data_IF_838672571995
#
_entry.id   IF_838672571995
#
_cell.length_a   1.000
_cell.length_b   1.000
_cell.length_c   1.000
_cell.angle_alpha   90.00
_cell.angle_beta   90.00
_cell.angle_gamma   90.00
#
_symmetry.space_group_name_H-M   'P 1'
#
loop_
_entity.id
_entity.type
_entity.pdbx_description
1 polymer ?
#
# COMPACT_ATOMS: atom_id res chain seq x y z
N UNK A 1 1.67 -0.95 -6.42
CA UNK A 1 2.88 -1.41 -5.54
C UNK A 1 3.81 -0.52 -6.37
N UNK A 2 4.46 -1.01 -7.29
CA UNK A 2 5.87 -0.86 -8.11
C UNK A 2 5.71 0.73 -8.11
N UNK A 3 4.89 1.49 -8.56
CA UNK A 3 4.41 2.85 -8.47
C UNK A 3 4.70 3.63 -6.99
N UNK A 4 4.26 2.72 -6.00
CA UNK A 4 4.68 2.94 -4.52
C UNK A 4 6.47 3.22 -4.23
N UNK A 5 6.63 1.74 -4.36
CA UNK A 5 8.27 1.32 -3.94
C UNK A 5 9.24 2.32 -4.89
N UNK A 6 9.16 3.03 -6.07
CA UNK A 6 9.51 4.13 -6.93
C UNK A 6 9.75 5.30 -5.96
N UNK A 7 8.13 5.63 -5.58
CA UNK A 7 8.25 7.01 -4.84
C UNK A 7 8.93 7.40 -3.48
N UNK A 8 8.58 5.62 -2.66
CA UNK A 8 8.85 5.65 -1.52
C UNK A 8 10.76 5.81 -1.63
N UNK A 9 11.07 5.34 -2.64
CA UNK A 9 13.07 5.36 -2.91
C UNK A 9 13.16 7.02 -3.51
N UNK A 10 12.60 7.40 -4.12
CA UNK A 10 12.50 9.07 -4.25
C UNK A 10 12.37 9.96 -2.99
N UNK A 11 11.47 9.66 -2.58
CA UNK A 11 11.23 10.56 -1.07
C UNK A 11 12.53 9.59 0.27
N UNK A 12 13.06 8.95 0.35
CA UNK A 12 13.51 8.07 1.07
C UNK A 12 15.38 8.74 0.53
N UNK A 13 15.11 8.97 -1.02
CA UNK A 13 16.79 9.50 -1.30
C UNK A 13 16.82 11.29 -1.24
N UNK A 14 15.60 11.62 -1.02
CA UNK A 14 15.65 13.44 -0.67
C UNK A 14 15.12 13.20 0.92
N UNK A 15 15.19 12.43 1.73
CA UNK A 15 15.24 11.94 3.26
C UNK A 15 16.27 12.00 3.51
N UNK A 16 17.54 10.97 2.88
CA UNK A 16 18.20 10.87 2.69
C UNK A 16 19.65 12.01 3.02
N UNK A 17 19.28 13.27 1.72
CA UNK A 17 20.34 14.13 1.58
C UNK A 17 20.39 14.98 3.30
N UNK A 18 19.13 14.79 3.74
CA UNK A 18 19.21 15.88 5.02
C UNK A 18 19.92 15.43 5.80
N UNK A 19 20.56 14.50 6.24
CA UNK A 19 22.06 13.66 7.06
C UNK A 19 23.32 14.90 6.45
N UNK A 20 23.19 15.16 5.50
CA UNK A 20 24.23 15.89 4.81
C UNK A 20 24.42 17.21 5.57
N UNK A 21 23.05 17.91 5.54
CA UNK A 21 22.63 19.06 6.02
C UNK A 21 22.76 19.55 7.70
N UNK A 22 22.38 18.12 8.18
CA UNK A 22 22.41 17.81 9.60
C UNK A 22 23.97 17.94 10.15
N UNK A 23 24.90 17.42 9.12
CA UNK A 23 26.18 16.95 9.42
C UNK A 23 26.92 18.71 9.20
N UNK A 24 26.45 19.36 8.52
CA UNK A 24 26.98 20.66 7.74
C UNK A 24 26.25 22.04 8.81
N UNK A 25 25.53 21.71 9.61
CA UNK A 25 25.02 22.32 10.67
C UNK A 25 24.10 23.72 9.80
N UNK A 26 23.99 23.13 8.46
CA UNK A 26 22.88 24.14 8.28
C UNK A 26 22.78 24.41 6.48
N UNK A 27 21.23 24.28 5.92
CA UNK A 27 20.94 23.95 4.82
C UNK A 27 21.12 25.24 3.91
N UNK A 28 22.03 24.96 2.56
CA UNK A 28 22.09 26.32 1.97
C UNK A 28 21.09 26.15 0.93
N UNK A 29 21.23 27.53 0.31
CA UNK A 29 20.40 27.57 -1.38
C UNK A 29 21.42 27.54 -2.28
N UNK A 30 20.49 26.79 -3.59
CA UNK A 30 21.47 26.19 -4.42
C UNK A 30 20.99 24.80 -5.40
N UNK A 31 22.21 24.29 -6.25
CA UNK A 31 21.40 23.47 -6.83
C UNK A 31 21.07 21.87 -5.95
N UNK A 32 21.81 21.70 -5.02
CA UNK A 32 21.70 20.95 -4.58
C UNK A 32 19.99 20.74 -3.51
N UNK A 33 19.72 21.68 -2.91
CA UNK A 33 18.61 22.21 -2.05
C UNK A 33 17.37 22.42 -3.11
N UNK A 34 17.89 22.84 -4.28
CA UNK A 34 16.56 22.19 -5.46
C UNK A 34 16.71 20.98 -5.33
N UNK A 35 17.36 20.08 -5.97
CA UNK A 35 17.48 18.88 -6.38
C UNK A 35 16.91 18.41 -5.37
N UNK A 36 16.99 18.56 -4.07
CA UNK A 36 16.33 17.30 -2.99
C UNK A 36 14.56 18.17 -2.89
N UNK A 37 14.59 19.24 -2.91
CA UNK A 37 13.46 20.17 -2.87
C UNK A 37 12.34 19.11 -3.80
N UNK A 38 12.83 19.03 -5.18
CA UNK A 38 11.99 18.23 -6.03
C UNK A 38 12.37 16.95 -5.56
N UNK A 39 12.99 16.42 -5.67
CA UNK A 39 12.90 15.03 -4.79
C UNK A 39 11.79 14.88 -4.10
N UNK A 40 11.48 15.48 -2.72
CA UNK A 40 10.48 15.48 -2.09
C UNK A 40 9.07 15.69 -2.29
N UNK A 41 8.96 16.48 -3.24
CA UNK A 41 7.76 17.37 -3.91
C UNK A 41 7.68 16.32 -4.71
N UNK A 42 8.45 15.36 -5.77
CA UNK A 42 8.19 14.12 -6.86
C UNK A 42 7.42 12.64 -5.89
N UNK A 43 8.38 12.83 -4.61
CA UNK A 43 8.57 11.42 -3.98
C UNK A 43 7.31 11.57 -2.78
N UNK A 44 7.24 12.14 -2.19
CA UNK A 44 6.35 12.27 -0.35
C UNK A 44 4.72 12.47 -1.27
N UNK A 45 4.41 13.16 -1.81
CA UNK A 45 2.88 12.90 -2.60
C UNK A 45 2.88 11.81 -3.48
N UNK A 46 3.71 11.35 -3.99
CA UNK A 46 3.56 10.06 -4.47
C UNK A 46 3.35 8.44 -3.99
N UNK A 47 3.93 8.83 -2.67
CA UNK A 47 3.88 7.86 -1.64
C UNK A 47 2.27 7.98 -1.18
N UNK A 48 1.62 8.79 -0.81
CA UNK A 48 0.55 9.13 -0.62
C UNK A 48 -0.40 8.74 -1.66
N UNK A 49 -0.42 9.32 -2.54
CA UNK A 49 -1.43 8.75 -3.81
C UNK A 49 -1.42 7.17 -4.34
N UNK A 50 -0.51 6.91 -4.02
CA UNK A 50 -0.65 4.88 -4.51
C UNK A 50 -1.23 4.45 -3.40
N UNK A 51 -0.43 5.08 -1.95
CA UNK A 51 -1.63 4.59 -0.66
C UNK A 51 -2.86 4.86 -0.80
N UNK A 52 -3.16 5.52 -1.19
CA UNK A 52 -4.71 6.08 -1.71
C UNK A 52 -5.15 4.83 -2.58
N UNK A 53 -4.91 4.93 -3.36
CA UNK A 53 -5.34 3.99 -4.97
C UNK A 53 -4.66 2.79 -4.02
N UNK A 54 -4.47 2.16 -3.72
CA UNK A 54 -4.13 1.00 -2.76
C UNK A 54 -5.33 0.51 -1.61
N UNK A 55 -5.82 1.92 -1.09
CA UNK A 55 -6.61 1.44 0.01
C UNK A 55 -8.18 1.60 -0.37
N UNK A 56 -8.11 2.39 -1.60
CA UNK A 56 -9.50 2.03 -2.45
C UNK A 56 -9.61 1.30 -3.04
N UNK A 57 -8.89 0.12 -3.82
CA UNK A 57 -9.17 -1.01 -4.32
C UNK A 57 -9.27 -2.11 -3.74
N UNK A 58 -8.20 -2.17 -2.06
CA UNK A 58 -8.45 -3.17 -1.33
C UNK A 58 -9.86 -2.92 -0.57
N UNK A 59 -10.52 -1.57 -1.01
CA UNK A 59 -11.52 -1.90 0.18
C UNK A 59 -12.66 -2.17 -0.99
N UNK A 60 -12.53 -1.89 -2.16
CA UNK A 60 -13.69 -2.43 -3.31
C UNK A 60 -13.98 -3.89 -3.49
N UNK A 61 -12.32 -4.59 -3.14
CA UNK A 61 -12.19 -6.11 -3.85
C UNK A 61 -12.59 -6.76 -2.42
N UNK A 62 -12.74 -6.20 -1.19
CA UNK A 62 -13.15 -6.65 0.54
C UNK A 62 -14.53 -6.21 0.60
N UNK A 63 -14.93 -5.41 0.33
CA UNK A 63 -16.48 -4.84 0.72
C UNK A 63 -17.65 -5.58 -0.04
N UNK A 64 -17.47 -5.62 -1.82
CA UNK A 64 -18.18 -5.77 -2.63
C UNK A 64 -17.70 -6.94 -3.51
N UNK A 65 -16.88 -7.60 -2.73
CA UNK A 65 -15.93 -9.07 -3.36
C UNK A 65 -16.03 -8.71 -4.61
N UNK A 66 -15.57 -7.50 -5.06
CA UNK A 66 -15.00 -7.18 -6.89
C UNK A 66 -13.69 -8.01 -7.17
N UNK A 67 -14.20 -8.92 -7.49
CA UNK A 67 -12.90 -9.47 -8.56
C UNK A 67 -12.51 -8.70 -10.18
N UNK A 68 -11.79 -8.04 -10.18
CA UNK A 68 -11.21 -7.25 -11.28
C UNK A 68 -10.99 -8.45 -12.12
N UNK A 69 -11.16 -8.52 -12.93
CA UNK A 69 -10.21 -9.36 -14.31
C UNK A 69 -8.66 -9.66 -14.51
N UNK A 70 -8.16 -10.38 -13.86
CA UNK A 70 -7.09 -10.38 -13.71
C UNK A 70 -5.71 -9.79 -14.85
N UNK A 71 -6.41 -10.00 -16.29
CA UNK A 71 -5.90 -9.26 -17.21
C UNK A 71 -5.96 -8.06 -17.60
N UNK A 72 -7.27 -7.00 -16.99
CA UNK A 72 -7.28 -5.82 -17.25
C UNK A 72 -6.36 -5.02 -16.26
N UNK A 73 -5.59 -4.78 -17.20
CA UNK A 73 -4.41 -3.25 -16.33
C UNK A 73 -4.86 -1.87 -16.72
N UNK A 74 -6.11 -1.81 -17.37
CA UNK A 74 -6.31 -0.44 -17.84
C UNK A 74 -6.24 0.47 -16.44
N UNK A 75 -7.31 0.37 -15.73
CA UNK A 75 -7.73 0.97 -14.20
C UNK A 75 -6.46 1.18 -13.46
N UNK A 76 -5.59 0.58 -12.97
CA UNK A 76 -4.22 0.65 -12.73
C UNK A 76 -3.52 1.28 -13.61
N UNK A 77 -2.72 1.17 -14.85
CA UNK A 77 -2.56 1.77 -15.50
C UNK A 77 -2.58 3.56 -15.66
N UNK A 78 -4.32 4.06 -15.81
CA UNK A 78 -4.72 5.07 -15.96
C UNK A 78 -4.45 5.55 -14.71
N UNK A 79 -4.58 5.13 -13.82
CA UNK A 79 -4.06 5.77 -12.07
C UNK A 79 -3.15 6.05 -11.77
N UNK A 80 -1.93 5.33 -12.27
CA UNK A 80 -0.57 5.49 -12.18
C UNK A 80 -0.71 6.34 -12.94
N UNK A 81 -0.73 6.42 -14.25
CA UNK A 81 -0.23 7.41 -15.31
C UNK A 81 -0.86 9.22 -14.76
N UNK A 82 -2.35 9.40 -14.40
CA UNK A 82 -2.69 10.55 -13.79
C UNK A 82 -1.61 10.75 -12.63
N UNK A 83 -1.20 10.48 -11.75
CA UNK A 83 -0.47 10.65 -10.28
C UNK A 83 0.62 11.03 -10.47
N UNK A 84 1.60 10.79 -11.58
CA UNK A 84 2.88 10.69 -12.58
C UNK A 84 2.69 11.56 -13.08
N UNK A 85 1.99 12.35 -13.84
CA UNK A 85 1.40 13.48 -15.08
C UNK A 85 0.87 14.46 -13.47
N UNK A 86 0.37 14.30 -13.24
CA UNK A 86 0.09 15.40 -11.91
C UNK A 86 1.47 16.06 -11.32
N UNK A 87 2.09 15.19 -10.34
CA UNK A 87 2.76 15.17 -9.85
C UNK A 87 4.57 15.60 -11.17
N UNK A 88 4.89 15.19 -11.56
CA UNK A 88 5.58 15.95 -13.04
C UNK A 88 5.05 17.78 -13.10
N UNK A 89 3.73 18.03 -13.77
CA UNK A 89 3.37 18.98 -13.86
C UNK A 89 3.11 19.78 -13.20
N UNK A 90 2.71 19.85 -11.30
CA UNK A 90 2.90 20.13 -10.56
C UNK A 90 4.04 20.67 -10.56
N UNK A 91 5.29 20.06 -10.44
CA UNK A 91 6.96 20.50 -10.29
C UNK A 91 7.07 21.69 -11.41
N UNK A 92 6.76 21.64 -12.29
CA UNK A 92 7.29 21.71 -13.89
C UNK A 92 6.43 23.38 -13.79
N UNK A 93 5.17 23.16 -13.46
CA UNK A 93 4.47 24.82 -13.21
C UNK A 93 4.65 25.35 -12.24
N UNK A 94 5.19 25.16 -11.20
CA UNK A 94 5.49 25.61 -9.95
C UNK A 94 6.96 26.20 -10.60
N UNK A 95 7.73 25.73 -11.04
CA UNK A 95 8.87 26.34 -11.52
C UNK A 95 8.98 27.32 -12.47
N UNK A 96 7.66 26.93 -13.09
CA UNK A 96 7.46 27.83 -14.38
C UNK A 96 6.47 29.48 -13.94
N UNK A 97 6.08 29.11 -12.65
CA UNK A 97 5.29 30.51 -12.14
C UNK A 97 5.80 30.96 -11.17
N UNK A 98 7.57 30.58 -10.71
CA UNK A 98 8.03 30.74 -9.91
C UNK A 98 7.97 32.41 -10.20
N UNK A 99 8.31 33.61 -9.48
CA UNK A 99 8.41 34.88 -8.64
C UNK A 99 9.57 35.31 -9.40
N UNK A 100 10.12 36.96 -10.00
CA UNK A 100 11.38 36.75 -10.40
C UNK A 100 11.83 37.38 -9.15
N UNK A 101 13.09 37.19 -8.72
CA UNK A 101 13.99 37.18 -7.54
C UNK A 101 13.16 36.43 -6.46
N UNK A 102 12.65 35.47 -6.00
CA UNK A 102 12.28 34.63 -4.69
C UNK A 102 12.43 33.24 -5.46
N UNK A 103 13.21 32.81 -4.61
CA UNK A 103 13.55 31.29 -4.77
C UNK A 103 12.19 30.38 -4.72
N UNK A 104 11.79 29.83 -5.35
CA UNK A 104 10.55 28.70 -5.03
C UNK A 104 11.21 27.85 -4.02
N UNK A 105 12.48 27.19 -4.02
CA UNK A 105 12.94 26.13 -3.20
C UNK A 105 13.84 26.91 -2.13
N UNK A 106 13.96 27.07 -0.60
CA UNK A 106 14.01 27.45 0.44
C UNK A 106 14.62 26.47 1.31
N UNK A 107 15.63 26.41 1.71
CA UNK A 107 16.04 25.67 3.22
C UNK A 107 14.69 26.22 4.63
N UNK A 108 14.57 24.97 5.03
CA UNK A 108 13.53 24.70 6.34
C UNK A 108 14.48 23.80 6.89
N UNK A 109 14.82 24.40 8.18
CA UNK A 109 16.44 24.01 9.22
C UNK A 109 17.39 22.94 8.76
N UNK A 110 16.94 21.89 8.29
CA UNK A 110 17.86 21.07 8.01
C UNK A 110 17.59 20.10 6.95
N UNK A 111 16.17 20.53 5.77
CA UNK A 111 16.12 19.98 4.32
C UNK A 111 15.86 21.04 3.39
N UNK A 112 15.45 21.01 2.47
CA UNK A 112 14.94 21.77 1.13
C UNK A 112 13.33 21.58 0.76
N UNK A 113 12.68 22.51 0.87
CA UNK A 113 11.17 22.70 0.45
C UNK A 113 11.12 23.73 -0.30
N UNK A 114 9.58 23.82 -0.99
CA UNK A 114 8.97 25.02 -1.51
C UNK A 114 9.18 25.86 -0.43
N UNK A 115 9.56 27.32 -0.68
CA UNK A 115 9.59 27.73 0.29
C UNK A 115 8.64 28.56 0.95
N UNK A 116 8.43 29.30 2.28
CA UNK A 116 7.18 29.87 2.83
C UNK A 116 6.38 30.74 1.97
N UNK A 117 7.24 31.46 1.02
CA UNK A 117 6.44 32.47 0.76
C UNK A 117 4.96 31.65 -0.37
N UNK A 118 5.20 30.72 -0.46
CA UNK A 118 4.69 30.26 -1.46
C UNK A 118 3.41 28.82 -0.37
N UNK A 119 2.85 28.99 0.44
CA UNK A 119 2.08 28.44 1.39
C UNK A 119 0.91 28.05 0.71
N UNK A 120 0.43 28.64 -0.91
CA UNK A 120 -1.10 28.47 -1.06
C UNK A 120 -0.41 26.84 -2.23
N UNK A 121 0.71 26.74 -2.57
CA UNK A 121 1.11 25.77 -3.19
C UNK A 121 1.89 25.14 -2.66
N UNK A 122 2.39 24.61 -1.60
CA UNK A 122 2.27 23.60 -0.08
C UNK A 122 1.54 22.67 -0.29
N UNK A 123 -0.04 23.04 -0.33
CA UNK A 123 -1.34 22.46 0.07
C UNK A 123 -1.35 21.34 -1.73
N UNK A 124 -1.62 21.79 -2.47
CA UNK A 124 -1.50 20.79 -3.73
C UNK A 124 -0.29 19.94 -3.86
N UNK A 125 0.98 20.23 -3.30
CA UNK A 125 1.77 19.84 -3.94
C UNK A 125 2.06 18.87 -3.09
N UNK A 126 1.78 18.64 -1.63
CA UNK A 126 2.19 17.51 -0.41
C UNK A 126 0.81 17.61 0.43
N UNK A 127 0.55 18.16 1.35
CA UNK A 127 -0.89 18.19 2.50
C UNK A 127 -1.87 17.53 1.93
N UNK A 128 -2.58 17.86 0.87
CA UNK A 128 -3.80 17.50 0.17
C UNK A 128 -3.57 16.02 0.50
N UNK A 129 -2.49 16.20 -0.60
CA UNK A 129 -2.84 14.33 -0.77
C UNK A 129 -2.25 13.40 0.96
N UNK A 130 -1.90 14.04 1.88
CA UNK A 130 -1.55 13.19 3.17
C UNK A 130 -2.79 13.70 3.83
N UNK A 131 -3.52 14.28 4.18
CA UNK A 131 -4.65 14.83 4.38
C UNK A 131 -5.81 13.94 3.77
N UNK A 132 -5.60 14.47 2.76
CA UNK A 132 -6.72 12.75 2.15
C UNK A 132 -6.66 11.34 1.83
N UNK A 133 -5.45 10.65 2.01
CA UNK A 133 -5.14 9.57 1.75
C UNK A 133 -5.31 9.11 3.69
N UNK A 134 -5.12 9.86 4.55
CA UNK A 134 -5.57 9.96 5.61
C UNK A 134 -6.74 9.84 6.25
N UNK A 135 -7.73 10.26 5.61
CA UNK A 135 -8.84 10.76 6.08
C UNK A 135 -9.73 9.67 5.41
N UNK A 136 -9.26 9.42 4.03
CA UNK A 136 -9.79 8.38 3.22
C UNK A 136 -9.52 6.93 3.72
N UNK A 137 -8.44 6.98 4.57
CA UNK A 137 -7.69 5.17 5.03
C UNK A 137 -8.50 5.07 6.54
N UNK A 138 -8.90 6.29 7.06
CA UNK A 138 -10.07 6.43 8.78
C UNK A 138 -11.25 6.23 8.08
N UNK A 139 -11.93 6.71 7.04
CA UNK A 139 -13.24 6.33 6.36
C UNK A 139 -13.62 4.85 6.50
N UNK A 140 -12.49 4.48 5.10
CA UNK A 140 -12.74 3.10 4.83
C UNK A 140 -12.54 2.20 5.79
N UNK A 141 -11.68 2.22 6.60
CA UNK A 141 -11.13 1.34 7.75
C UNK A 141 -12.36 1.20 8.65
N UNK A 142 -13.25 1.43 8.85
CA UNK A 142 -14.52 1.34 9.85
C UNK A 142 -15.16 0.26 8.64
N UNK A 143 -16.10 0.87 8.05
CA UNK A 143 -16.72 -0.17 7.40
C UNK A 143 -15.91 -1.75 6.85
N UNK A 144 -14.88 -1.80 6.46
CA UNK A 144 -13.95 -3.09 6.44
C UNK A 144 -14.23 -3.66 7.47
N UNK A 145 -13.98 -3.00 8.94
CA UNK A 145 -14.02 -3.54 10.37
C UNK A 145 -15.21 -4.23 10.73
N UNK A 146 -16.48 -4.15 9.65
CA UNK A 146 -17.46 -4.37 9.98
C UNK A 146 -17.60 -5.60 8.92
N UNK A 147 -17.44 -5.51 8.02
CA UNK A 147 -17.42 -6.49 6.59
C UNK A 147 -16.53 -7.54 6.84
N UNK A 148 -15.29 -7.22 7.64
CA UNK A 148 -14.05 -8.52 7.97
C UNK A 148 -15.24 -9.20 9.07
N UNK A 149 -15.93 -9.29 10.11
CA UNK A 149 -16.50 -9.58 10.93
C UNK A 149 -17.85 -10.10 10.20
N UNK A 150 -18.34 -10.40 8.89
CA UNK A 150 -19.67 -10.76 8.50
C UNK A 150 -20.81 -9.96 8.83
N UNK A 151 -21.05 -8.96 9.28
CA UNK A 151 -21.45 -8.29 10.38
C UNK A 151 -22.30 -7.55 9.40
N UNK A 152 -21.78 -6.96 7.82
CA UNK A 152 -22.33 -6.52 6.70
C UNK A 152 -21.97 -7.29 5.66
N UNK A 153 -22.81 -7.36 4.47
CA UNK A 153 -22.72 -7.94 3.49
C UNK A 153 -23.15 -6.56 2.41
N UNK A 154 -22.75 -6.06 1.27
CA UNK A 154 -22.47 -4.83 0.81
C UNK A 154 -23.12 -5.49 -0.77
N UNK A 155 -24.16 -5.64 -1.10
CA UNK A 155 -24.48 -5.68 -2.27
C UNK A 155 -23.91 -4.84 -3.29
N UNK A 156 -23.80 -5.80 -4.33
CA UNK A 156 -22.73 -5.81 -5.28
C UNK A 156 -23.57 -4.68 -6.23
N UNK A 157 -25.10 -4.47 -6.80
CA UNK A 157 -25.46 -4.03 -7.26
C UNK A 157 -26.39 -2.87 -6.98
N UNK A 158 -26.38 -2.62 -5.77
CA UNK A 158 -27.04 -1.66 -5.30
C UNK A 158 -26.27 -1.50 -3.59
N UNK A 159 -24.90 -0.66 -3.93
CA UNK A 159 -24.23 -0.54 -2.77
C UNK A 159 -24.83 0.63 -1.28
N UNK A 160 -26.23 0.71 -1.68
CA UNK A 160 -26.86 1.04 -0.38
C UNK A 160 -27.69 0.62 0.53
N UNK A 161 -27.86 -0.68 -0.23
CA UNK A 161 -28.70 -1.60 0.73
C UNK A 161 -27.68 -2.77 1.60
N UNK A 162 -27.16 -2.08 2.70
CA UNK A 162 -26.81 -2.45 4.00
C UNK A 162 -27.87 -3.34 4.09
N UNK A 163 -27.60 -4.79 4.18
CA UNK A 163 -27.72 -6.18 4.88
C UNK A 163 -26.73 -6.71 6.40
N UNK A 164 -27.59 -6.09 7.42
CA UNK A 164 -27.01 -6.42 8.46
C UNK A 164 -27.20 -7.75 9.16
N UNK A 165 -26.34 -8.47 8.97
CA UNK A 165 -26.72 -9.98 9.70
C UNK A 165 -26.11 -10.26 10.57
N UNK A 166 -26.59 -10.61 11.79
CA UNK A 166 -25.78 -10.64 13.14
C UNK A 166 -25.10 -12.36 12.69
N UNK A 167 -24.11 -12.04 13.40
CA UNK A 167 -22.63 -12.69 13.36
C UNK A 167 -22.66 -14.34 13.26
N UNK A 168 -22.92 -14.88 12.24
CA UNK A 168 -22.45 -16.49 12.78
C UNK A 168 -21.26 -16.64 13.64
N UNK A 169 -21.90 -17.93 14.44
CA UNK A 169 -20.82 -18.51 15.66
C UNK A 169 -19.50 -18.89 14.78
N UNK A 170 -18.74 -18.25 15.91
CA UNK A 170 -17.17 -18.32 15.23
C UNK A 170 -15.98 -19.33 14.91
N UNK A 171 -16.89 -20.34 14.28
CA UNK A 171 -16.28 -21.27 13.92
C UNK A 171 -16.02 -21.59 11.81
N UNK A 172 -16.24 -21.08 11.48
CA UNK A 172 -16.03 -20.73 10.26
C UNK A 172 -15.06 -19.88 9.35
N UNK A 173 -14.16 -19.60 10.10
CA UNK A 173 -13.04 -18.99 8.90
C UNK A 173 -12.81 -19.57 7.90
N UNK A 174 -13.57 -20.10 6.85
CA UNK A 174 -13.86 -20.74 5.60
C UNK A 174 -12.93 -19.24 4.71
N UNK A 175 -12.41 -18.93 5.08
CA UNK A 175 -11.66 -17.27 4.09
C UNK A 175 -11.19 -18.12 2.89
N UNK A 176 -11.28 -18.09 2.01
CA UNK A 176 -10.36 -18.45 0.66
C UNK A 176 -9.64 -17.36 0.70
N UNK A 177 -8.09 -17.94 -0.08
CA UNK A 177 -6.67 -17.63 0.51
C UNK A 177 -6.71 -16.48 -0.26
N UNK A 178 -7.71 -15.71 -1.35
CA UNK A 178 -7.35 -14.25 -1.36
C UNK A 178 -8.30 -13.78 -0.78
N UNK A 179 -8.84 -13.77 0.45
CA UNK A 179 -8.97 -13.06 1.54
C UNK A 179 -8.50 -12.44 2.45
N UNK A 180 -7.45 -13.76 3.14
CA UNK A 180 -6.53 -13.63 3.80
C UNK A 180 -5.20 -12.55 3.16
N UNK A 181 -5.00 -13.15 2.22
CA UNK A 181 -4.04 -12.00 1.46
C UNK A 181 -4.59 -10.48 1.43
N UNK A 182 -6.09 -10.44 1.24
CA UNK A 182 -6.04 -8.99 0.98
C UNK A 182 -5.87 -8.31 2.37
N UNK A 183 -6.72 -9.25 3.04
CA UNK A 183 -6.41 -8.59 4.94
C UNK A 183 -5.19 -8.14 4.87
N UNK A 184 -4.51 -8.92 4.40
CA UNK A 184 -2.89 -8.43 4.86
C UNK A 184 -2.41 -7.30 3.92
N UNK A 185 -2.77 -6.89 2.38
CA UNK A 185 -2.29 -5.54 2.38
C UNK A 185 -3.20 -4.05 3.00
N UNK A 186 -3.99 -4.54 3.93
CA UNK A 186 -4.76 -3.62 5.21
C UNK A 186 -3.51 -2.93 5.48
N UNK A 187 -2.77 -3.76 6.25
CA UNK A 187 -1.85 -3.37 7.01
C UNK A 187 -0.80 -1.91 6.34
N UNK A 188 -0.36 -1.65 4.91
CA UNK A 188 -0.21 -0.92 4.41
C UNK A 188 -0.91 0.75 5.11
N UNK A 189 -2.73 0.90 4.90
CA UNK A 189 -2.51 2.67 5.17
C UNK A 189 -2.68 2.39 6.65
N UNK A 190 -2.29 0.97 7.52
CA UNK A 190 -2.34 1.46 8.85
C UNK A 190 -1.22 2.18 9.16
N UNK A 191 -0.18 1.47 8.65
CA UNK A 191 1.41 1.83 9.02
C UNK A 191 1.65 3.20 8.03
N UNK A 192 0.76 3.59 7.09
CA UNK A 192 0.75 4.94 6.47
C UNK A 192 0.01 5.81 7.53
N UNK A 193 -0.71 5.45 8.42
CA UNK A 193 -1.23 6.59 9.66
C UNK A 193 -0.34 6.39 10.53
N UNK A 194 -0.07 5.52 10.58
CA UNK A 194 1.52 5.82 12.04
C UNK A 194 2.48 6.57 11.96
N UNK A 195 2.78 6.70 10.24
CA UNK A 195 3.89 7.64 10.13
C UNK A 195 3.63 8.82 9.44
N UNK A 196 2.12 8.90 8.98
CA UNK A 196 1.98 10.49 8.56
C UNK A 196 1.34 11.54 9.12
N UNK A 197 1.05 10.85 10.39
CA UNK A 197 -0.67 11.76 11.20
C UNK A 197 0.43 12.05 12.51
N UNK A 198 1.43 11.83 13.25
CA UNK A 198 2.09 13.20 14.25
C UNK A 198 3.17 13.58 13.30
N UNK A 199 3.60 13.50 12.03
CA UNK A 199 3.82 14.54 11.21
C UNK A 199 2.63 15.89 10.65
N UNK A 200 1.86 15.40 10.40
CA UNK A 200 0.55 16.21 9.95
C UNK A 200 0.18 17.17 11.09
N UNK A 201 0.20 16.33 12.24
CA UNK A 201 -0.56 17.09 13.45
C UNK A 201 0.63 18.59 14.01
N UNK A 202 1.95 17.87 13.61
CA UNK A 202 2.90 19.12 13.85
C UNK A 202 2.81 19.96 13.04
N UNK A 203 2.65 19.95 11.56
CA UNK A 203 2.61 21.01 10.77
C UNK A 203 1.25 21.94 10.71
N UNK A 204 0.01 21.13 11.14
CA UNK A 204 -1.24 21.59 11.79
C UNK A 204 -0.75 22.75 12.72
N UNK A 205 -0.21 22.49 13.93
CA UNK A 205 0.51 23.45 14.89
C UNK A 205 0.96 24.77 14.37
N UNK A 206 1.88 24.30 13.18
CA UNK A 206 2.75 25.45 13.22
C UNK A 206 1.83 26.45 11.87
N UNK A 207 0.88 26.04 11.30
CA UNK A 207 -0.15 27.03 10.80
C UNK A 207 -1.18 27.71 11.47
N UNK A 208 -1.35 27.11 13.07
CA UNK A 208 -1.97 27.58 13.85
C UNK A 208 -1.15 28.82 14.50
N UNK A 209 0.31 29.07 14.50
CA UNK A 209 0.58 29.82 15.12
C UNK A 209 0.81 29.75 16.62
N UNK A 210 -0.22 28.70 17.29
CA UNK A 210 -0.23 27.81 18.52
C UNK A 210 0.59 27.75 19.38
N UNK A 211 2.22 28.09 18.62
CA UNK A 211 3.17 27.31 19.78
C UNK A 211 4.89 27.13 19.15
N UNK A 212 5.84 26.99 19.54
CA UNK A 212 7.34 26.78 19.50
C UNK A 212 7.12 25.26 19.75
N UNK A 213 7.12 24.08 18.65
CA UNK A 213 7.52 23.19 19.03
C UNK A 213 8.70 22.92 18.78
N UNK A 214 8.82 21.77 20.27
CA UNK A 214 10.15 21.62 20.39
C UNK A 214 11.32 21.10 19.70
N UNK A 215 12.04 21.35 19.47
CA UNK A 215 13.23 20.49 18.11
C UNK A 215 13.24 19.19 17.73
N UNK A 216 13.32 18.83 18.86
CA UNK A 216 13.30 17.38 19.18
C UNK A 216 11.91 16.43 18.70
N UNK A 217 10.92 17.11 19.02
CA UNK A 217 9.78 16.58 18.37
C UNK A 217 9.55 17.01 17.00
N UNK A 218 9.96 17.57 16.63
CA UNK A 218 9.62 17.82 14.85
C UNK A 218 10.91 16.62 14.53
N UNK A 219 11.95 16.84 14.95
CA UNK A 219 12.72 15.28 14.64
C UNK A 219 12.35 14.25 14.48
N UNK A 220 11.66 14.08 15.48
CA UNK A 220 11.32 12.56 15.69
C UNK A 220 10.32 12.60 14.69
N UNK A 221 9.37 13.22 14.33
CA UNK A 221 8.18 13.16 13.61
C UNK A 221 8.76 12.95 12.37
N UNK A 222 9.48 13.50 11.60
CA UNK A 222 10.32 13.90 10.60
C UNK A 222 11.23 12.68 9.90
N UNK A 223 11.85 12.32 11.33
CA UNK A 223 12.81 10.87 11.09
C UNK A 223 11.51 9.51 10.80
N UNK A 224 10.49 9.81 11.75
CA UNK A 224 9.49 8.58 11.42
C UNK A 224 8.80 8.60 10.04
N UNK A 225 8.54 9.74 9.45
CA UNK A 225 8.41 10.39 8.16
C UNK A 225 8.93 9.71 7.12
N UNK A 226 10.05 9.64 7.35
CA UNK A 226 11.14 9.17 6.31
C UNK A 226 11.65 7.98 6.21
N UNK A 227 11.43 7.12 7.57
CA UNK A 227 11.22 5.94 7.67
C UNK A 227 9.71 5.03 6.73
N UNK A 228 8.98 5.73 6.11
CA UNK A 228 7.81 5.42 6.09
C UNK A 228 7.99 3.84 4.81
N UNK A 229 9.30 4.43 3.88
CA UNK A 229 9.64 3.52 2.57
C UNK A 229 10.01 2.51 3.11
N UNK A 230 11.09 2.16 4.24
CA UNK A 230 11.39 1.27 4.93
C UNK A 230 10.32 0.31 5.55
N UNK A 231 9.29 1.14 6.24
CA UNK A 231 7.64 0.11 6.75
C UNK A 231 7.29 -0.55 5.77
N UNK A 232 6.94 0.33 4.46
CA UNK A 232 6.36 -0.23 2.99
C UNK A 232 7.25 -1.85 2.38
N UNK A 233 8.50 -1.42 2.06
CA UNK A 233 9.50 -2.36 1.72
C UNK A 233 9.15 -3.93 3.05
N UNK A 234 9.31 -3.66 4.17
CA UNK A 234 9.18 -4.44 5.03
C UNK A 234 7.76 -5.05 5.36
N UNK A 235 6.53 -4.28 5.34
CA UNK A 235 5.30 -4.97 4.80
C UNK A 235 5.27 -5.76 3.53
N UNK A 236 5.93 -5.30 2.38
CA UNK A 236 6.02 -5.69 1.12
C UNK A 236 6.75 -7.53 1.39
N UNK A 237 7.51 -7.64 2.09
CA UNK A 237 8.56 -8.87 1.97
C UNK A 237 7.54 -9.72 3.20
N UNK A 238 7.38 -8.92 4.55
CA UNK A 238 6.14 -9.42 5.01
C UNK A 238 4.96 -10.47 4.54
N UNK A 239 4.45 -9.72 3.76
CA UNK A 239 2.88 -10.08 2.88
C UNK A 239 3.46 -11.27 1.90
N UNK A 240 5.06 -10.85 1.24
CA UNK A 240 4.92 -11.58 -0.16
C UNK A 240 5.66 -13.07 0.37
N UNK A 241 6.64 -12.98 1.31
CA UNK A 241 7.21 -13.94 2.24
C UNK A 241 6.12 -15.60 2.78
N UNK A 242 4.87 -15.36 2.30
CA UNK A 242 4.29 -16.33 2.57
C UNK A 242 3.34 -16.70 1.21
N UNK A 243 4.35 -16.53 0.00
CA UNK A 243 4.59 -17.21 -1.04
C UNK A 243 5.80 -17.33 -1.69
N UNK A 244 7.08 -16.74 -0.74
CA UNK A 244 8.26 -17.16 -1.28
C UNK A 244 8.91 -18.56 0.33
N UNK A 245 8.11 -19.65 -0.77
CA UNK A 245 8.55 -20.93 -0.06
C UNK A 245 9.53 -20.85 1.27
N UNK A 246 8.96 -20.81 2.45
CA UNK A 246 9.70 -21.81 3.58
C UNK A 246 8.64 -22.48 4.15
N UNK A 247 8.12 -23.44 3.17
CA UNK A 247 7.47 -24.50 3.65
C UNK A 247 8.60 -25.88 3.45
N UNK A 248 9.52 -25.80 4.14
CA UNK A 248 9.57 -27.21 4.22
C UNK A 248 8.72 -28.36 3.76
N UNK A 249 9.25 -28.93 2.94
CA UNK A 249 7.86 -30.13 2.64
C UNK A 249 8.10 -30.82 3.25
N UNK A 250 7.19 -30.99 4.24
CA UNK A 250 6.70 -32.73 5.19
C UNK A 250 6.55 -33.52 4.27
N UNK A 251 7.39 -34.59 4.40
CA UNK A 251 8.03 -35.96 3.29
C UNK A 251 6.48 -36.28 3.57
N UNK A 252 5.67 -36.60 2.21
CA UNK A 252 4.86 -37.55 2.52
C UNK A 252 4.98 -38.74 2.90
N UNK A 253 3.68 -39.05 3.79
CA UNK A 253 3.93 -40.07 4.66
C UNK A 253 2.82 -40.95 3.89
N UNK A 254 3.79 -42.13 3.52
CA UNK A 254 3.26 -43.23 2.90
C UNK A 254 1.76 -43.50 3.20
N UNK A 255 1.17 -43.76 1.70
CA UNK A 255 -0.37 -44.04 1.33
C UNK A 255 0.04 -45.38 1.90
N UNK A 256 -0.32 -45.89 2.93
CA UNK A 256 -0.88 -47.37 3.91
C UNK A 256 -1.45 -48.24 2.37
N UNK A 257 -0.94 -48.82 2.06
CA UNK A 257 -1.89 -50.34 1.20
C UNK A 257 -2.15 -50.53 2.14
N UNK A 258 -4.07 -50.81 2.43
CA UNK A 258 -4.84 -51.16 3.17
C UNK A 258 -5.37 -52.57 2.21
N UNK A 259 -5.55 -54.03 1.98
CA UNK A 259 -6.00 -54.99 1.08
C UNK A 259 -7.79 -54.63 1.47
N UNK A 260 -8.40 -54.30 1.12
CA UNK A 260 -10.07 -54.86 0.86
C UNK A 260 -10.28 -56.31 0.39
N UNK A 261 -10.90 -56.68 1.60
CA UNK A 261 -11.49 -58.35 1.68
C UNK A 261 -12.64 -58.53 0.54
N UNK A 262 -12.19 -59.89 0.38
CA UNK A 262 -13.07 -60.68 -0.41
C UNK A 262 -14.69 -60.56 0.26
N UNK A 263 -15.70 -60.22 -0.67
CA UNK A 263 -17.09 -60.63 -0.78
C UNK A 263 -17.32 -61.52 -2.12
N UNK A 264 -18.54 -62.83 -1.62
CA UNK A 264 -18.74 -63.45 -2.94
C UNK A 264 -19.68 -62.90 -3.79
N UNK A 265 -20.43 -62.56 -4.93
CA UNK A 265 -21.26 -63.04 -5.65
C UNK A 265 -21.76 -63.36 -6.56
N UNK A 266 -22.27 -64.16 -7.05
CA UNK A 266 -22.36 -64.91 -8.30
C UNK A 266 -23.50 -63.83 -9.76
N UNK A 267 -23.09 -63.84 -11.19
CA UNK A 267 -24.19 -64.31 -11.78
C UNK A 267 -24.21 -62.72 -12.73
N UNK A 268 -24.14 -63.40 -14.30
CA UNK A 268 -24.38 -63.14 -15.30
C UNK A 268 -24.22 -61.58 -16.02
N UNK A 269 -23.90 -61.84 -17.11
CA UNK A 269 -23.57 -61.14 -18.53
C UNK A 269 -23.36 -59.90 -18.95
N UNK A 270 -21.96 -59.73 -19.85
CA UNK A 270 -21.75 -59.53 -21.16
C UNK A 270 -22.08 -56.97 -21.16
N UNK A 271 -21.58 -56.70 -21.19
CA UNK A 271 -20.97 -55.36 -22.02
C UNK A 271 -19.72 -54.63 -22.02
N UNK A 272 -18.74 -55.16 -23.02
CA UNK A 272 -18.11 -54.76 -23.99
C UNK A 272 -17.58 -53.43 -23.63
N UNK A 273 -16.20 -53.52 -23.66
CA UNK A 273 -14.89 -52.81 -24.04
C UNK A 273 -14.99 -51.14 -23.73
N UNK A 274 -13.80 -50.33 -23.39
CA UNK A 274 -12.13 -50.73 -22.99
C UNK A 274 -11.81 -49.49 -22.91
N UNK A 275 -10.99 -49.87 -22.10
CA UNK A 275 -9.65 -48.71 -21.92
C UNK A 275 -8.30 -49.56 -21.57
N UNK A 276 -6.70 -49.54 -22.01
CA UNK A 276 -5.81 -50.10 -21.82
C UNK A 276 -5.39 -49.68 -20.54
N UNK A 277 -4.84 -50.64 -19.94
CA UNK A 277 -3.06 -50.60 -19.33
C UNK A 277 -2.19 -51.20 -19.86
N UNK A 278 -1.68 -50.40 -20.40
CA UNK A 278 0.05 -50.67 -21.15
C UNK A 278 0.76 -50.78 -20.19
N UNK A 279 1.81 -51.18 -19.25
CA UNK A 279 3.11 -51.03 -19.21
C UNK A 279 3.81 -51.34 -19.69
N UNK A 280 4.80 -49.89 -19.82
CA UNK A 280 6.60 -49.96 -20.07
C UNK A 280 6.93 -48.84 -19.08
N UNK A 281 7.68 -49.26 -18.40
CA UNK A 281 9.23 -49.08 -18.51
C UNK A 281 10.41 -49.20 -17.53
N UNK A 282 10.70 -50.60 -17.97
CA UNK A 282 12.04 -51.65 -17.28
C UNK A 282 13.60 -50.45 -17.49
N UNK A 283 13.91 -50.31 -16.15
CA UNK A 283 15.73 -50.50 -16.21
C UNK A 283 16.47 -50.05 -17.20
N UNK A 284 16.78 -48.80 -17.00
CA UNK A 284 18.92 -48.81 -16.99
C UNK A 284 19.38 -47.55 -16.35
#
# INVERSE_FOLDING_TARGET
MMSLLVSDAISGLGGAWSLKWVLDNSARCGSMCDAQAILKTVGDPGTAMATLAITVHTFFMIAFSWRPHQRDFRIPFVVVFISWTYRLGFVSGARASALPGKTLFAPSPYWCWISDHYNFERIPATYLWYWLTAGVSIVLYVPLYFVIRRNLDLDRERPWRLSVHRAPELGRVGGSSTVKLSLKVLLYPAAYLVTIVPNSVMRLIDFNGSGKIPAKWNFLCISLFNLGGLVNVLLLLFTRSNVLGFHAEMPKSAEKCSPQQRGPRRGRSASTVSSKCETACSVK
#
